data_IF_276279994490
#
_entry.id   IF_276279994490
#
_cell.length_a   1.000
_cell.length_b   1.000
_cell.length_c   1.000
_cell.angle_alpha   90.00
_cell.angle_beta   90.00
_cell.angle_gamma   90.00
#
_symmetry.space_group_name_H-M   'P 1'
#
loop_
_entity.id
_entity.type
_entity.pdbx_description
1 polymer ?
#
# COMPACT_ATOMS: atom_id res chain seq x y z
N UNK A 1 -14.32 23.73 -5.32
CA UNK A 1 -13.82 22.59 -5.14
C UNK A 1 -14.70 21.75 -4.15
N UNK A 2 -14.76 20.40 -4.65
CA UNK A 2 -15.45 19.61 -4.14
C UNK A 2 -14.87 18.43 -4.01
N UNK A 3 -14.46 18.64 -2.50
CA UNK A 3 -13.63 17.25 -1.51
C UNK A 3 -14.37 15.91 -1.70
N UNK A 4 -14.19 15.12 -1.88
CA UNK A 4 -14.64 13.52 -2.10
C UNK A 4 -13.83 13.28 -0.77
N UNK A 5 -14.43 12.31 -0.07
CA UNK A 5 -14.22 11.23 1.04
C UNK A 5 -14.34 10.04 1.02
N UNK A 6 -13.15 9.21 0.82
CA UNK A 6 -13.05 7.98 0.68
C UNK A 6 -12.63 6.99 1.72
N UNK A 7 -13.44 5.94 1.52
CA UNK A 7 -13.05 4.76 2.42
C UNK A 7 -12.22 3.95 2.13
N UNK A 8 -11.25 3.59 2.19
CA UNK A 8 -10.41 2.40 1.33
C UNK A 8 -10.49 1.10 2.87
N UNK A 9 -10.13 0.04 2.50
CA UNK A 9 -9.21 -1.28 3.01
C UNK A 9 -7.84 -0.56 3.43
N UNK A 10 -7.80 -1.04 4.87
CA UNK A 10 -6.16 -1.47 4.69
C UNK A 10 -6.12 -3.05 4.45
N UNK A 11 -5.06 -3.04 4.18
CA UNK A 11 -4.47 -4.65 4.18
C UNK A 11 -3.16 -4.76 5.43
N UNK A 12 -3.15 -5.62 6.13
CA UNK A 12 -1.53 -5.71 6.71
C UNK A 12 -1.00 -6.86 6.74
N UNK A 13 0.65 -6.38 6.22
CA UNK A 13 1.49 -7.58 6.03
C UNK A 13 1.43 -8.79 7.53
N UNK A 14 1.21 -9.82 6.85
CA UNK A 14 1.00 -11.22 7.48
C UNK A 14 2.76 -11.87 7.89
N UNK A 15 3.12 -12.03 9.00
CA UNK A 15 4.10 -12.53 8.72
C UNK A 15 4.25 -14.38 9.39
N UNK A 16 4.50 -15.06 10.00
CA UNK A 16 4.87 -16.31 10.24
C UNK A 16 4.23 -16.69 11.39
N UNK A 17 3.88 -15.65 12.08
CA UNK A 17 3.31 -15.35 13.95
C UNK A 17 2.11 -13.91 13.80
N UNK A 18 2.25 -13.26 12.91
CA UNK A 18 1.20 -11.97 13.11
C UNK A 18 0.97 -10.64 12.10
N UNK A 19 0.24 -10.54 12.04
CA UNK A 19 -0.22 -9.18 11.41
C UNK A 19 0.59 -7.99 11.57
N UNK A 20 1.84 -6.98 10.84
CA UNK A 20 1.81 -6.15 10.68
C UNK A 20 1.04 -4.90 11.48
N UNK A 21 0.63 -4.20 12.18
CA UNK A 21 -0.01 -3.40 11.68
C UNK A 21 0.29 -1.79 11.29
N UNK A 22 1.87 -1.40 11.58
CA UNK A 22 3.04 -0.59 11.30
C UNK A 22 2.91 -0.81 9.39
N UNK A 23 2.73 -1.78 8.73
CA UNK A 23 3.08 -2.19 7.33
C UNK A 23 1.93 -2.06 6.77
N UNK A 24 0.61 -1.44 6.59
CA UNK A 24 -0.38 -1.49 6.20
C UNK A 24 -0.79 -0.59 4.68
N UNK A 25 -1.34 -1.32 3.97
CA UNK A 25 -1.25 -1.13 2.71
C UNK A 25 -2.39 -0.30 2.56
N UNK A 26 -3.10 0.54 1.15
CA UNK A 26 -4.17 0.32 1.08
C UNK A 26 -4.95 -0.04 -0.57
N UNK A 27 -5.77 -0.98 0.26
CA UNK A 27 -6.51 -1.85 -0.32
C UNK A 27 -7.33 -1.09 -1.67
N UNK A 28 -9.32 -1.73 -1.78
CA UNK A 28 -9.85 -1.50 -2.04
C UNK A 28 -10.86 0.11 -1.68
N UNK A 29 -11.18 0.66 -2.76
CA UNK A 29 -12.42 1.13 -2.01
C UNK A 29 -13.60 0.98 -2.17
N UNK A 30 -13.93 1.27 -0.48
CA UNK A 30 -15.32 0.40 -0.01
C UNK A 30 -16.12 1.31 -0.13
N UNK A 31 -15.67 2.87 -0.05
CA UNK A 31 -17.31 4.07 -0.29
C UNK A 31 -16.98 4.98 -0.68
N UNK A 32 -17.86 6.24 -1.37
CA UNK A 32 -16.79 7.41 -1.75
C UNK A 32 -18.38 7.98 -0.98
N UNK A 33 -18.18 9.29 -0.57
CA UNK A 33 -18.95 9.98 -0.04
C UNK A 33 -18.56 11.68 -0.66
N UNK A 34 -20.03 12.32 -0.67
CA UNK A 34 -19.60 13.75 -0.93
C UNK A 34 -20.17 14.70 1.04
N UNK A 35 -20.17 14.38 1.76
CA UNK A 35 -20.59 14.63 2.95
C UNK A 35 -19.49 14.20 3.73
N UNK A 36 -18.43 15.15 4.55
CA UNK A 36 -17.71 14.58 5.36
C UNK A 36 -18.43 13.96 6.81
N UNK A 37 -19.25 14.42 7.21
CA UNK A 37 -20.08 13.71 8.47
C UNK A 37 -21.05 12.44 8.78
N UNK A 38 -21.07 12.28 6.85
CA UNK A 38 -21.34 11.19 6.90
C UNK A 38 -20.37 10.07 6.49
N UNK A 39 -19.42 9.83 6.13
CA UNK A 39 -18.32 9.58 5.98
C UNK A 39 -17.46 8.91 7.17
N UNK A 40 -17.53 9.99 8.13
CA UNK A 40 -16.44 9.81 9.16
C UNK A 40 -17.93 8.70 10.02
N UNK A 41 -18.88 8.83 10.17
CA UNK A 41 -19.97 8.00 10.99
C UNK A 41 -19.86 6.85 10.37
N UNK A 42 -19.94 6.68 8.60
CA UNK A 42 -19.58 5.41 8.05
C UNK A 42 -18.45 4.43 8.51
N UNK A 43 -17.43 5.64 8.09
CA UNK A 43 -15.48 4.74 8.74
C UNK A 43 -16.10 4.41 10.19
N UNK A 44 -16.27 5.40 11.32
CA UNK A 44 -16.51 4.60 12.73
C UNK A 44 -17.09 3.60 12.64
N UNK A 45 -18.32 3.03 12.18
CA UNK A 45 -19.38 1.86 11.96
C UNK A 45 -18.03 0.71 11.57
N UNK A 46 -17.58 1.26 10.30
CA UNK A 46 -16.47 -0.09 9.32
C UNK A 46 -15.56 -0.40 10.45
N UNK A 47 -14.97 0.60 11.41
CA UNK A 47 -13.48 -0.13 12.08
C UNK A 47 -14.49 -0.75 13.27
N UNK A 48 -15.38 -0.37 13.97
CA UNK A 48 -15.70 -1.47 14.88
C UNK A 48 -16.35 -2.26 14.59
N UNK A 49 -16.81 -2.76 13.55
CA UNK A 49 -17.48 -3.92 12.89
C UNK A 49 -16.63 -4.61 12.92
N UNK A 50 -15.55 -4.24 12.15
CA UNK A 50 -14.25 -5.09 11.36
C UNK A 50 -13.43 -5.48 12.81
N UNK A 51 -13.53 -4.27 13.83
CA UNK A 51 -12.65 -4.85 14.53
C UNK A 51 -13.22 -6.00 15.76
N UNK A 52 -14.37 -6.01 15.59
CA UNK A 52 -15.06 -7.34 16.66
C UNK A 52 -15.78 -8.45 15.65
N UNK A 53 -15.05 -8.85 14.22
CA UNK A 53 -15.49 -9.58 13.34
C UNK A 53 -13.83 -10.60 13.50
N UNK A 54 -13.21 -10.04 13.85
CA UNK A 54 -11.79 -10.64 14.51
C UNK A 54 -12.02 -11.96 15.54
N UNK A 55 -11.50 -12.92 15.18
CA UNK A 55 -11.79 -13.93 16.15
C UNK A 55 -10.79 -14.05 17.08
N UNK A 56 -9.83 -13.22 17.06
CA UNK A 56 -8.66 -13.05 18.06
C UNK A 56 -7.41 -12.10 17.55
N UNK A 57 -7.10 -11.46 19.12
CA UNK A 57 -6.44 -9.92 18.81
C UNK A 57 -4.78 -10.34 18.68
N UNK A 58 -4.73 -11.34 19.32
CA UNK A 58 -3.27 -12.09 19.50
C UNK A 58 -2.64 -11.85 18.01
N UNK A 59 -3.16 -11.92 17.07
CA UNK A 59 -2.58 -12.33 15.52
C UNK A 59 -1.93 -10.88 15.25
N UNK A 60 -2.38 -9.71 15.96
CA UNK A 60 -2.06 -8.39 15.59
C UNK A 60 -0.66 -7.96 16.65
N UNK A 61 0.39 -7.59 15.77
CA UNK A 61 1.43 -7.49 16.28
C UNK A 61 1.55 -5.52 16.16
N UNK A 62 1.16 -5.26 17.37
CA UNK A 62 1.32 -3.71 17.68
C UNK A 62 2.84 -3.42 18.24
N UNK A 63 3.53 -2.16 17.93
CA UNK A 63 4.55 -1.43 18.33
C UNK A 63 4.30 -1.47 20.18
N UNK A 64 5.13 -1.96 20.91
CA UNK A 64 4.89 -2.43 22.28
C UNK A 64 4.04 -0.99 22.92
N UNK A 65 4.35 0.06 22.74
CA UNK A 65 3.78 1.36 23.23
C UNK A 65 2.55 1.41 22.48
N UNK A 66 2.29 1.03 21.39
CA UNK A 66 0.67 0.99 21.07
C UNK A 66 -0.20 0.26 21.43
N UNK A 67 0.29 -0.97 22.45
CA UNK A 67 -0.05 -2.37 23.13
C UNK A 67 -0.04 -2.19 24.16
N UNK A 68 0.57 -0.90 24.72
CA UNK A 68 0.14 -0.55 26.07
C UNK A 68 -0.83 0.50 26.44
N UNK A 69 -0.82 1.63 24.67
CA UNK A 69 -2.02 2.91 25.52
C UNK A 69 -3.63 2.11 25.02
N UNK A 70 -3.20 1.14 23.74
CA UNK A 70 -4.32 0.37 24.05
C UNK A 70 -5.15 -0.66 25.64
N UNK A 71 -4.10 -0.96 25.89
CA UNK A 71 -4.54 -1.93 27.22
C UNK A 71 -5.20 -0.46 28.61
N UNK A 72 -3.95 -0.01 28.77
CA UNK A 72 -4.24 1.47 29.33
C UNK A 72 -5.73 1.76 29.23
N UNK A 73 -6.50 1.86 28.37
CA UNK A 73 -7.44 2.35 28.17
C UNK A 73 -8.49 1.49 28.60
N UNK A 74 -8.33 0.29 28.30
CA UNK A 74 -9.46 -0.19 28.95
C UNK A 74 -9.77 -0.46 30.00
N UNK A 75 -8.28 -0.15 30.76
CA UNK A 75 -8.04 -0.29 32.90
C UNK A 75 -8.85 1.32 32.86
N UNK A 76 -8.90 2.13 32.81
CA UNK A 76 -8.83 3.43 32.58
C UNK A 76 -10.58 3.82 32.93
N UNK A 77 -10.87 2.80 31.68
CA UNK A 77 -12.73 3.44 31.35
C UNK A 77 -13.38 2.03 31.80
N UNK A 78 -12.42 1.34 33.20
CA UNK A 78 -13.37 0.10 33.35
C UNK A 78 -14.33 -1.14 32.58
N UNK A 79 -13.71 -1.18 31.32
CA UNK A 79 -14.06 -1.66 30.24
C UNK A 79 -14.11 -3.22 30.77
N UNK A 80 -15.26 -4.25 31.27
CA UNK A 80 -14.76 -5.41 31.54
C UNK A 80 -14.25 -6.69 30.83
N UNK A 81 -13.45 -6.86 31.28
CA UNK A 81 -13.20 -8.21 30.30
C UNK A 81 -13.15 -9.68 31.32
N UNK A 82 -13.12 -10.59 30.20
CA UNK A 82 -13.74 -11.68 31.19
C UNK A 82 -11.97 -12.35 30.71
N UNK A 83 -11.50 -12.89 31.31
CA UNK A 83 -10.43 -13.75 31.99
C UNK A 83 -10.39 -15.11 32.43
N UNK A 84 -10.18 -15.94 31.51
CA UNK A 84 -9.54 -16.92 31.94
C UNK A 84 -9.03 -16.85 33.95
N UNK A 85 -9.45 -18.06 34.78
CA UNK A 85 -9.46 -18.13 36.21
C UNK A 85 -7.76 -17.85 36.69
N UNK A 86 -6.90 -17.84 35.37
CA UNK A 86 -5.62 -18.14 36.05
C UNK A 86 -4.54 -16.56 35.03
N UNK A 87 -5.46 -16.32 34.30
CA UNK A 87 -4.58 -15.22 33.52
C UNK A 87 -4.66 -13.89 34.30
N UNK A 88 -3.58 -12.69 34.23
CA UNK A 88 -3.36 -11.81 34.73
C UNK A 88 -3.27 -11.20 32.96
N UNK A 89 -3.88 -9.69 32.98
CA UNK A 89 -3.91 -8.80 32.20
C UNK A 89 -2.56 -8.12 32.24
N UNK A 90 -1.70 -8.43 31.54
CA UNK A 90 -0.14 -7.71 30.82
C UNK A 90 -0.19 -7.45 29.99
N UNK A 91 -0.95 -7.96 28.93
CA UNK A 91 -0.71 -7.26 27.14
C UNK A 91 -2.33 -7.42 26.62
N UNK A 92 -2.37 -6.21 26.07
CA UNK A 92 -3.70 -6.45 24.18
C UNK A 92 -3.34 -7.56 23.58
N UNK A 93 -2.21 -8.28 23.91
CA UNK A 93 -1.65 -10.20 23.82
C UNK A 93 -2.93 -10.69 23.77
N UNK A 94 -3.60 -10.44 25.62
CA UNK A 94 -3.99 -11.58 25.71
C UNK A 94 -5.85 -11.90 25.97
N UNK A 95 -6.23 -11.09 24.88
CA UNK A 95 -7.38 -10.94 24.80
C UNK A 95 -8.28 -12.19 23.48
N UNK A 96 -8.44 -12.90 23.94
CA UNK A 96 -8.79 -14.17 23.14
C UNK A 96 -10.22 -13.18 22.35
N UNK A 97 -10.85 -12.65 22.77
CA UNK A 97 -11.88 -11.81 22.54
C UNK A 97 -11.79 -10.42 22.81
N UNK A 98 -12.14 -9.46 21.76
CA UNK A 98 -12.40 -8.02 22.50
C UNK A 98 -13.77 -7.78 23.32
N UNK A 99 -13.57 -7.62 24.64
CA UNK A 99 -14.59 -7.22 25.76
C UNK A 99 -15.50 -6.37 25.04
N UNK A 100 -16.55 -6.35 24.90
CA UNK A 100 -17.81 -5.43 24.30
C UNK A 100 -17.75 -3.91 24.48
N UNK A 101 -17.59 -3.24 23.78
CA UNK A 101 -17.60 -1.31 24.53
C UNK A 101 -18.68 -0.79 23.52
N UNK A 102 -19.05 0.42 24.21
CA UNK A 102 -19.67 1.59 23.27
C UNK A 102 -19.17 1.71 21.66
N UNK A 103 -19.65 2.07 20.75
CA UNK A 103 -19.20 2.45 19.43
C UNK A 103 -18.17 3.49 19.93
N UNK A 104 -17.89 4.52 20.60
CA UNK A 104 -16.92 5.35 20.12
C UNK A 104 -15.81 5.01 21.09
N UNK A 105 -16.09 4.00 22.16
CA UNK A 105 -14.99 3.39 23.17
C UNK A 105 -14.20 2.45 22.11
N UNK A 106 -14.57 1.60 21.47
CA UNK A 106 -14.44 0.56 20.37
C UNK A 106 -13.76 1.33 19.38
N UNK A 107 -14.36 2.48 18.94
CA UNK A 107 -13.03 3.21 17.37
C UNK A 107 -12.00 3.94 18.57
N UNK A 108 -12.56 3.94 19.21
CA UNK A 108 -10.84 5.03 20.29
C UNK A 108 -9.82 3.61 20.59
N UNK A 109 -10.52 2.85 21.09
CA UNK A 109 -9.97 1.50 21.10
C UNK A 109 -8.89 1.00 19.93
N UNK A 110 -9.59 1.55 18.60
CA UNK A 110 -9.04 0.79 17.15
C UNK A 110 -7.97 1.76 16.88
N UNK A 111 -7.86 3.11 17.15
CA UNK A 111 -6.94 4.17 16.78
C UNK A 111 -5.76 4.14 17.96
N UNK A 112 -5.97 3.49 19.26
CA UNK A 112 -5.04 3.54 19.73
C UNK A 112 -3.97 2.37 19.90
N UNK A 113 -4.56 1.52 19.21
CA UNK A 113 -3.76 0.22 19.15
C UNK A 113 -3.33 -0.18 17.64
N UNK A 114 -4.03 0.82 16.90
CA UNK A 114 -3.05 0.86 15.34
C UNK A 114 -4.30 0.15 14.35
N UNK A 115 -5.16 -1.32 15.18
CA UNK A 115 -6.23 -1.96 14.43
C UNK A 115 -6.76 -1.68 13.29
N UNK A 116 -6.61 -0.89 12.70
CA UNK A 116 -7.23 0.90 11.56
C UNK A 116 -7.11 -0.37 10.36
N UNK A 117 -8.89 -1.00 10.14
CA UNK A 117 -8.69 -1.95 8.93
C UNK A 117 -9.72 -1.03 7.46
N UNK A 118 -9.30 -0.06 7.91
CA UNK A 118 -9.72 0.98 6.62
C UNK A 118 -9.00 2.59 6.66
N UNK A 119 -9.07 3.13 6.39
CA UNK A 119 -8.19 4.61 6.22
C UNK A 119 -9.63 5.66 5.44
N UNK A 120 -9.97 6.29 6.13
CA UNK A 120 -10.51 7.91 5.23
C UNK A 120 -9.73 8.80 4.44
N UNK A 121 -9.98 9.01 4.04
CA UNK A 121 -8.98 9.83 2.71
C UNK A 121 -9.72 10.89 2.06
N UNK A 122 -9.21 11.76 2.41
CA UNK A 122 -9.90 13.57 1.41
C UNK A 122 -9.32 13.40 0.11
N UNK A 123 -9.99 13.42 -1.36
CA UNK A 123 -9.61 13.54 -2.30
C UNK A 123 -10.37 14.93 -2.96
N UNK A 124 -9.54 15.69 -3.27
CA UNK A 124 -10.15 16.98 -4.07
C UNK A 124 -10.40 16.69 -5.65
N UNK A 125 -11.47 17.05 -6.37
CA UNK A 125 -12.12 16.74 -7.66
C UNK A 125 -11.37 16.60 -8.50
N UNK A 126 -10.09 17.34 -8.70
CA UNK A 126 -9.83 17.47 -9.58
C UNK A 126 -7.36 17.61 -8.95
N UNK A 127 -7.92 16.42 -7.91
CA UNK A 127 -6.50 16.18 -7.61
C UNK A 127 -6.09 14.80 -8.76
N UNK A 128 -4.76 14.65 -9.50
CA UNK A 128 -4.29 13.98 -10.17
C UNK A 128 -4.35 12.57 -9.65
N UNK A 129 -4.89 11.38 -9.98
CA UNK A 129 -4.24 9.99 -9.53
C UNK A 129 -3.60 9.63 -10.73
N UNK A 130 -2.70 9.18 -9.99
CA UNK A 130 -1.49 7.84 -11.20
C UNK A 130 -1.63 6.56 -10.91
N UNK A 131 -1.74 5.86 -11.64
CA UNK A 131 -1.45 4.11 -11.62
C UNK A 131 -0.39 3.68 -12.60
N UNK A 132 0.11 2.41 -12.25
CA UNK A 132 0.60 1.91 -13.11
C UNK A 132 -0.03 0.78 -13.89
N UNK A 133 0.47 0.61 -15.23
CA UNK A 133 -0.50 -0.21 -16.46
C UNK A 133 1.52 -1.00 -16.58
N UNK A 134 1.22 -2.24 -16.67
CA UNK A 134 2.24 -3.20 -16.90
C UNK A 134 2.19 -3.70 -18.58
N UNK A 135 3.25 -3.18 -19.26
CA UNK A 135 2.87 -3.39 -20.79
C UNK A 135 3.23 -5.01 -21.02
N UNK A 136 3.86 -5.66 -20.14
CA UNK A 136 4.34 -6.93 -20.24
C UNK A 136 3.21 -7.67 -19.73
N UNK A 137 2.65 -7.73 -18.84
CA UNK A 137 1.47 -8.25 -18.50
C UNK A 137 0.06 -8.22 -18.97
N UNK A 138 0.01 -6.71 -19.98
CA UNK A 138 -1.60 -5.64 -20.19
C UNK A 138 -2.85 -6.15 -19.32
N UNK A 139 -2.65 -5.14 -17.98
CA UNK A 139 -3.13 -5.47 -16.98
C UNK A 139 -2.54 -4.22 -16.11
N UNK A 140 -3.09 -3.58 -15.10
CA UNK A 140 -2.86 -2.49 -13.98
C UNK A 140 -1.39 -3.16 -13.14
N UNK A 141 -0.82 -3.19 -12.85
CA UNK A 141 0.37 -3.61 -11.92
C UNK A 141 -0.90 -3.66 -10.32
N UNK A 142 -0.55 -4.87 -9.93
CA UNK A 142 -0.60 -5.26 -8.69
C UNK A 142 -0.18 -5.42 -7.36
N UNK A 143 -0.38 -5.16 -6.44
CA UNK A 143 0.40 -5.24 -5.31
C UNK A 143 0.72 -7.15 -4.87
N UNK A 144 0.91 -7.43 -3.86
CA UNK A 144 0.93 -8.72 -3.03
C UNK A 144 -0.45 -9.04 -2.60
N UNK A 145 -1.54 -8.06 -2.55
CA UNK A 145 -2.60 -8.31 -1.81
C UNK A 145 -3.74 -8.52 -3.01
N UNK A 146 -3.31 -7.96 -4.63
CA UNK A 146 -3.65 -7.57 -5.73
C UNK A 146 -4.39 -6.34 -5.68
N UNK A 147 -3.95 -5.13 -4.63
CA UNK A 147 -4.27 -4.02 -4.57
C UNK A 147 -3.76 -3.03 -5.82
N UNK A 148 -4.34 -2.07 -6.20
CA UNK A 148 -3.81 -1.41 -7.41
C UNK A 148 -2.90 -0.14 -6.90
N UNK A 149 -1.94 -0.19 -7.39
CA UNK A 149 -0.47 0.43 -7.20
C UNK A 149 -1.01 2.03 -7.55
N UNK A 150 -1.27 2.98 -6.73
CA UNK A 150 -2.10 4.59 -7.38
C UNK A 150 -1.25 5.48 -6.11
N UNK A 151 -1.12 6.96 -6.60
CA UNK A 151 -0.59 7.94 -6.16
C UNK A 151 -0.98 9.07 -6.51
N UNK A 152 -1.03 10.26 -6.04
CA UNK A 152 -1.54 11.60 -5.88
C UNK A 152 -0.23 12.36 -6.38
N UNK A 153 1.35 11.42 -6.27
CA UNK A 153 2.36 11.51 -7.18
C UNK A 153 2.45 10.98 -8.34
N UNK A 154 2.97 11.57 -9.59
CA UNK A 154 3.45 10.99 -11.11
C UNK A 154 4.39 10.00 -10.51
N UNK A 155 5.30 10.34 -10.17
CA UNK A 155 6.49 10.08 -9.62
C UNK A 155 6.41 8.51 -8.36
N UNK A 156 5.43 8.80 -7.48
CA UNK A 156 4.97 7.73 -6.77
C UNK A 156 6.10 7.43 -5.35
N UNK A 157 6.32 9.25 -5.23
CA UNK A 157 7.20 9.77 -3.85
C UNK A 157 7.03 9.28 -2.57
N UNK A 158 5.39 9.41 -2.49
CA UNK A 158 4.40 9.52 -1.42
C UNK A 158 4.19 7.96 -0.77
N UNK A 159 4.31 6.81 -1.36
CA UNK A 159 4.08 5.19 -1.06
C UNK A 159 5.93 4.96 -0.10
N UNK A 160 5.43 4.67 0.72
CA UNK A 160 6.49 5.15 1.60
C UNK A 160 7.01 3.37 1.64
N UNK A 161 6.16 2.23 1.11
CA UNK A 161 6.78 0.93 0.71
C UNK A 161 6.21 0.25 -0.48
N UNK A 162 6.94 1.23 -1.74
CA UNK A 162 6.79 1.12 -2.87
C UNK A 162 8.05 0.63 -3.94
N UNK A 163 8.05 -0.70 -3.00
CA UNK A 163 9.28 -1.72 -3.60
C UNK A 163 9.50 -1.78 -4.98
N UNK A 164 10.23 -1.61 -6.09
CA UNK A 164 10.89 -1.07 -6.97
C UNK A 164 11.16 -2.97 -7.72
N UNK A 165 11.50 -3.67 -6.69
CA UNK A 165 12.04 -4.54 -7.08
C UNK A 165 10.70 -5.95 -7.75
N UNK A 166 9.61 -5.07 -8.11
CA UNK A 166 8.38 -5.92 -8.22
C UNK A 166 8.67 -5.98 -10.09
N UNK A 167 9.37 -4.83 -10.56
CA UNK A 167 9.82 -4.93 -11.94
C UNK A 167 11.20 -5.55 -12.28
N UNK A 168 11.49 -6.41 -11.34
CA UNK A 168 12.93 -7.29 -11.64
C UNK A 168 12.52 -8.33 -12.57
N UNK A 169 11.62 -8.62 -12.40
CA UNK A 169 11.03 -10.49 -13.66
C UNK A 169 11.22 -9.73 -14.87
N UNK A 170 10.50 -8.62 -14.76
CA UNK A 170 10.49 -8.00 -16.50
C UNK A 170 11.49 -7.72 -17.29
N UNK A 171 12.48 -6.60 -15.77
CA UNK A 171 13.79 -6.53 -16.25
C UNK A 171 14.89 -7.40 -16.40
N UNK A 172 14.76 -8.77 -15.73
CA UNK A 172 15.23 -9.94 -16.46
C UNK A 172 15.20 -10.52 -17.58
N UNK A 173 13.90 -10.58 -18.34
CA UNK A 173 13.57 -11.05 -19.54
C UNK A 173 13.84 -10.44 -20.54
N UNK A 174 13.11 -9.19 -20.38
CA UNK A 174 13.45 -7.80 -21.39
C UNK A 174 14.28 -7.46 -21.58
N UNK A 175 15.52 -6.77 -20.68
CA UNK A 175 16.61 -6.01 -20.70
C UNK A 175 17.90 -6.59 -20.12
N UNK A 176 17.49 -7.07 -19.33
CA UNK A 176 19.03 -7.85 -18.80
C UNK A 176 20.13 -8.45 -19.85
N UNK A 177 21.46 -8.18 -20.21
CA UNK A 177 22.10 -9.29 -21.14
C UNK A 177 21.83 -9.13 -22.83
N UNK A 178 20.63 -8.03 -22.97
CA UNK A 178 20.88 -7.68 -23.99
C UNK A 178 21.47 -6.10 -24.68
N UNK A 179 22.37 -6.21 -25.67
CA UNK A 179 22.57 -5.13 -26.22
C UNK A 179 21.85 -3.66 -25.96
N UNK A 180 22.40 -2.68 -25.94
CA UNK A 180 21.30 -1.36 -25.70
C UNK A 180 20.94 -1.11 -27.40
N UNK A 181 21.30 -1.37 -28.41
CA UNK A 181 20.95 -1.44 -29.63
C UNK A 181 19.68 -2.19 -29.90
N UNK A 182 19.12 -3.55 -29.08
CA UNK A 182 18.43 -4.31 -29.18
C UNK A 182 17.31 -4.06 -28.56
N UNK A 183 17.54 -3.06 -27.00
CA UNK A 183 16.46 -2.50 -26.29
C UNK A 183 16.02 -1.14 -26.37
N UNK A 184 17.24 0.21 -27.11
CA UNK A 184 16.65 1.24 -27.61
C UNK A 184 16.66 2.00 -28.82
N UNK A 185 15.93 2.44 -29.16
CA UNK A 185 16.00 3.11 -30.22
C UNK A 185 16.98 4.74 -30.31
N UNK A 186 17.57 5.26 -28.77
CA UNK A 186 18.45 5.64 -28.84
C UNK A 186 19.99 5.21 -27.43
N UNK A 187 20.16 4.44 -28.12
CA UNK A 187 21.49 3.80 -27.14
C UNK A 187 22.25 4.49 -26.69
N UNK A 188 22.77 5.20 -27.38
CA UNK A 188 23.99 6.28 -26.84
C UNK A 188 23.61 7.44 -25.51
N UNK A 189 22.08 7.23 -25.57
CA UNK A 189 21.35 8.19 -24.59
C UNK A 189 21.16 7.60 -23.49
N UNK A 190 20.59 5.77 -23.94
CA UNK A 190 19.98 5.21 -22.73
C UNK A 190 21.98 4.75 -21.93
N UNK A 191 22.97 4.36 -22.87
CA UNK A 191 24.18 4.64 -21.87
C UNK A 191 24.75 5.65 -21.08
N UNK A 192 24.44 6.85 -21.84
CA UNK A 192 24.89 8.04 -20.76
C UNK A 192 24.19 7.86 -19.54
N UNK A 193 22.62 7.53 -19.41
CA UNK A 193 21.52 7.32 -18.32
C UNK A 193 22.45 6.24 -17.29
N UNK A 194 22.27 4.94 -17.75
CA UNK A 194 23.16 3.76 -17.20
C UNK A 194 23.83 4.04 -16.44
N UNK A 195 25.18 4.85 -17.24
CA UNK A 195 26.74 5.09 -16.70
C UNK A 195 26.26 6.52 -15.81
N UNK A 196 25.63 7.41 -15.74
CA UNK A 196 25.45 8.30 -14.86
C UNK A 196 24.47 7.95 -13.74
N UNK A 197 23.66 6.97 -13.27
CA UNK A 197 23.17 6.57 -12.60
C UNK A 197 23.38 5.57 -11.74
N UNK A 198 24.21 5.69 -10.26
CA UNK A 198 24.62 4.66 -9.88
C UNK A 198 24.22 3.14 -9.50
N UNK A 199 23.29 3.21 -9.40
CA UNK A 199 22.23 2.17 -9.15
C UNK A 199 21.97 1.64 -10.29
N UNK A 200 22.52 1.70 -11.54
CA UNK A 200 22.33 0.92 -12.82
C UNK A 200 23.52 0.03 -13.38
N UNK A 201 23.91 -0.89 -13.48
CA UNK A 201 24.98 -1.63 -13.82
C UNK A 201 25.03 -2.01 -15.05
N UNK A 202 25.86 -0.89 -15.68
CA UNK A 202 25.89 -1.30 -17.04
C UNK A 202 27.79 -1.98 -17.30
N UNK A 203 27.71 -2.61 -18.45
CA UNK A 203 28.53 -3.62 -18.46
C UNK A 203 29.34 -3.22 -20.04
N UNK A 204 30.47 -2.17 -20.21
CA UNK A 204 30.90 -1.76 -21.30
C UNK A 204 31.56 -3.31 -22.69
N UNK A 205 32.19 -3.84 -21.74
CA UNK A 205 32.13 -4.78 -22.71
C UNK A 205 31.09 -5.28 -23.34
N UNK A 206 30.01 -5.77 -22.74
CA UNK A 206 28.92 -6.36 -23.48
C UNK A 206 28.29 -5.51 -24.28
N UNK A 207 27.88 -3.80 -23.95
CA UNK A 207 27.42 -2.85 -24.44
C UNK A 207 25.65 -3.35 -24.05
N UNK A 208 25.72 -3.59 -22.07
CA UNK A 208 23.98 -3.96 -21.89
C UNK A 208 24.68 -3.44 -20.19
N UNK A 209 22.90 -3.04 -20.04
CA UNK A 209 22.75 -3.59 -18.79
C UNK A 209 22.76 -4.54 -17.80
N UNK A 210 22.97 -5.06 -16.97
CA UNK A 210 23.45 -6.15 -16.36
C UNK A 210 22.99 -6.37 -14.71
N UNK A 211 22.42 -5.66 -14.17
CA UNK A 211 21.45 -5.56 -13.10
C UNK A 211 21.00 -4.15 -12.67
N UNK A 212 20.20 -4.01 -11.92
CA UNK A 212 19.85 -3.09 -10.93
C UNK A 212 19.78 -3.18 -9.47
N UNK A 213 20.54 -2.21 -8.71
CA UNK A 213 20.25 -1.93 -7.25
C UNK A 213 18.96 -1.44 -6.96
N UNK A 214 17.82 -2.65 -6.96
CA UNK A 214 16.35 -2.14 -6.96
C UNK A 214 16.19 -1.27 -5.73
N UNK A 215 16.71 -1.42 -4.52
CA UNK A 215 16.78 -1.26 -3.13
C UNK A 215 17.00 0.32 -2.91
N UNK A 216 18.08 1.49 -3.69
CA UNK A 216 18.68 2.19 -3.67
C UNK A 216 18.00 3.08 -4.81
N UNK A 217 17.37 2.59 -6.14
CA UNK A 217 16.53 3.33 -6.98
C UNK A 217 15.39 3.36 -6.26
N UNK A 218 15.77 5.10 -7.46
CA UNK A 218 14.17 5.57 -7.19
C UNK A 218 13.66 5.34 -8.43
N UNK A 219 12.11 5.76 -8.18
CA UNK A 219 11.33 5.53 -9.32
C UNK A 219 11.52 6.69 -10.21
N UNK A 220 11.98 7.77 -10.03
CA UNK A 220 12.03 8.74 -11.18
C UNK A 220 13.04 8.13 -12.47
N UNK A 221 14.26 7.41 -11.39
CA UNK A 221 15.50 7.42 -12.41
C UNK A 221 14.54 5.92 -13.29
N UNK A 222 14.46 4.93 -12.54
CA UNK A 222 13.23 3.89 -13.03
C UNK A 222 12.69 4.14 -14.52
N UNK A 223 11.55 5.21 -14.10
CA UNK A 223 11.00 6.31 -15.24
C UNK A 223 11.79 6.91 -16.56
N UNK A 224 12.52 7.13 -16.24
CA UNK A 224 13.87 7.45 -17.36
C UNK A 224 14.12 6.72 -17.75
N UNK A 225 14.54 5.39 -17.17
CA UNK A 225 15.03 4.17 -18.25
C UNK A 225 14.07 3.29 -19.24
N UNK A 226 13.06 3.09 -18.37
CA UNK A 226 11.97 3.07 -19.10
C UNK A 226 11.61 3.36 -20.49
N UNK A 227 11.52 4.97 -20.76
CA UNK A 227 10.99 5.94 -21.00
C UNK A 227 12.12 5.74 -22.73
N UNK A 228 13.42 4.92 -22.16
CA UNK A 228 14.58 4.83 -22.88
C UNK A 228 14.31 3.90 -23.99
N UNK A 229 13.63 2.80 -23.23
CA UNK A 229 13.30 1.56 -23.87
C UNK A 229 12.23 1.28 -25.62
N UNK A 230 12.47 0.84 -26.56
CA UNK A 230 11.87 0.24 -27.37
C UNK A 230 10.34 0.03 -27.10
N UNK A 231 10.62 -1.03 -25.99
CA UNK A 231 9.29 -1.72 -25.67
C UNK A 231 9.25 -1.21 -24.01
N UNK A 232 8.26 -0.08 -23.83
CA UNK A 232 8.57 0.32 -22.25
C UNK A 232 8.01 -1.44 -21.47
N UNK A 233 8.24 -1.64 -20.47
CA UNK A 233 7.80 -2.24 -19.08
C UNK A 233 6.39 -1.66 -18.44
N UNK A 234 5.97 -0.48 -18.48
CA UNK A 234 5.63 0.09 -18.00
C UNK A 234 4.63 1.34 -18.12
N UNK A 235 3.39 2.12 -18.11
CA UNK A 235 2.98 3.75 -18.01
C UNK A 235 2.87 3.76 -16.96
N UNK A 236 3.00 5.19 -16.50
CA UNK A 236 2.49 5.98 -15.15
C UNK A 236 0.91 6.76 -16.15
N UNK A 237 -0.06 6.38 -15.69
CA UNK A 237 -1.07 6.71 -16.16
C UNK A 237 -2.17 7.28 -15.34
N UNK A 238 -2.48 8.62 -16.21
CA UNK A 238 -3.86 9.63 -15.26
C UNK A 238 -4.84 9.27 -15.10
N UNK A 239 -5.49 8.87 -14.07
CA UNK A 239 -7.37 8.42 -13.97
C UNK A 239 -8.07 8.98 -12.96
N UNK A 240 -9.59 9.02 -13.36
CA UNK A 240 -10.34 9.53 -12.33
C UNK A 240 -10.27 8.86 -11.11
N UNK A 241 -11.21 9.15 -9.90
CA UNK A 241 -11.31 8.94 -9.09
C UNK A 241 -12.91 7.19 -9.10
N UNK A 242 -13.04 7.53 -9.80
CA UNK A 242 -14.57 6.62 -10.70
C UNK A 242 -13.35 5.67 -11.53
N UNK A 243 -12.71 5.80 -12.35
CA UNK A 243 -12.04 4.63 -12.41
C UNK A 243 -10.79 4.16 -11.65
N UNK A 244 -10.31 4.52 -10.77
CA UNK A 244 -9.67 3.76 -9.70
C UNK A 244 -10.77 3.17 -8.69
N UNK A 245 -12.09 3.66 -8.65
CA UNK A 245 -12.79 2.81 -7.70
C UNK A 245 -13.35 1.30 -8.67
N UNK A 246 -13.52 1.64 -9.96
CA UNK A 246 -13.67 0.46 -10.89
C UNK A 246 -12.87 -0.60 -10.66
N UNK A 247 -11.41 -0.38 -10.84
CA UNK A 247 -10.15 -0.83 -11.10
C UNK A 247 -9.89 -1.90 -9.84
N UNK A 248 -10.04 -0.91 -8.55
CA UNK A 248 -9.96 -1.47 -7.43
C UNK A 248 -10.83 -2.35 -6.88
N UNK A 249 -12.08 -2.16 -7.54
CA UNK A 249 -13.51 -3.74 -7.15
C UNK A 249 -13.09 -4.56 -8.26
N UNK A 250 -12.67 -4.53 -8.95
CA UNK A 250 -12.39 -5.83 -10.69
C UNK A 250 -13.26 -5.28 -11.80
N UNK A 251 -14.08 -4.43 -11.47
CA UNK A 251 -14.52 -3.63 -12.78
C UNK A 251 -13.66 -3.52 -14.03
N UNK A 252 -14.16 -4.31 -15.11
CA UNK A 252 -13.84 -3.83 -16.41
C UNK A 252 -13.95 -2.00 -16.62
N UNK A 253 -12.63 -1.64 -16.82
CA UNK A 253 -12.62 -0.03 -17.49
C UNK A 253 -12.89 -0.14 -19.40
N UNK A 254 -14.37 -0.18 -19.19
CA UNK A 254 -15.29 0.43 -20.70
C UNK A 254 -14.53 1.67 -20.60
#
# INVERSE_FOLDING_TARGET
>A
MTTKYVIRQNNFSYNDEYFSTYNAELGYIQAIYDNKQEAEQAYKTLIVEALYQQDSLYEYNGDTEIAQQAYEFIVENNIEVELEEDENLDDIDEFETLPPMSEDDAFKFAKLSGILWYELLEFEDNQPIYILWSNTQNDYLKGEYNNTFDSTDENFSTLENFELSLFEYDFNVHIFDKTLDQISDSPEILKTLATNTPNIVYAEDRNSIVNIDWDDLHFTELKALNALLKQPIFEVRQITLEQLNKISNGEEDE
#
